data_IF_621073808119
#
_entry.id   IF_621073808119
#
_cell.length_a   1.000
_cell.length_b   1.000
_cell.length_c   1.000
_cell.angle_alpha   90.00
_cell.angle_beta   90.00
_cell.angle_gamma   90.00
#
_symmetry.space_group_name_H-M   'P 1'
#
loop_
_entity.id
_entity.type
_entity.pdbx_description
1 polymer ?
#
# COMPACT_ATOMS: atom_id res chain seq x y z
N UNK A 1 -9.67 11.43 14.77
CA UNK A 1 -9.59 10.06 13.64
C UNK A 1 -11.48 9.42 13.79
N UNK A 2 -11.66 9.51 15.44
CA UNK A 2 -12.87 8.27 15.95
C UNK A 2 -13.83 9.52 15.13
N UNK A 3 -14.44 11.04 15.11
CA UNK A 3 -15.78 11.45 14.42
C UNK A 3 -15.97 11.15 12.89
N UNK A 4 -14.46 11.20 11.81
CA UNK A 4 -14.15 10.62 10.89
C UNK A 4 -15.48 9.28 10.55
N UNK A 5 -14.93 8.57 11.28
CA UNK A 5 -15.23 7.07 11.24
C UNK A 5 -16.63 6.68 11.61
N UNK A 6 -17.18 7.08 12.61
CA UNK A 6 -18.27 7.84 13.69
C UNK A 6 -19.56 8.29 12.13
N UNK A 7 -19.09 9.44 11.61
CA UNK A 7 -19.42 10.11 10.63
C UNK A 7 -19.73 8.96 9.11
N UNK A 8 -19.06 8.41 8.30
CA UNK A 8 -18.88 7.26 7.75
C UNK A 8 -19.96 6.29 7.82
N UNK A 9 -19.68 5.49 9.39
CA UNK A 9 -20.84 4.45 9.59
C UNK A 9 -22.56 5.05 9.87
N UNK A 10 -23.03 6.23 9.85
CA UNK A 10 -24.20 6.84 10.16
C UNK A 10 -24.81 6.36 8.86
N UNK A 11 -24.46 6.22 7.68
CA UNK A 11 -25.45 5.71 6.75
C UNK A 11 -24.67 5.19 5.39
N UNK A 12 -24.91 4.66 3.98
CA UNK A 12 -24.80 4.60 2.98
C UNK A 12 -24.01 5.86 1.85
N UNK A 13 -24.90 7.47 2.79
CA UNK A 13 -24.74 8.56 1.84
C UNK A 13 -23.79 9.09 2.41
N UNK A 14 -24.02 9.19 3.81
CA UNK A 14 -22.64 9.61 4.25
C UNK A 14 -21.10 8.95 4.02
N UNK A 15 -20.79 7.77 4.12
CA UNK A 15 -19.58 6.86 3.34
C UNK A 15 -19.56 7.09 2.38
N UNK A 16 -20.60 7.39 1.53
CA UNK A 16 -20.02 7.49 -0.56
C UNK A 16 -19.82 8.92 -0.75
N UNK A 17 -20.48 9.91 0.34
CA UNK A 17 -19.47 11.45 0.32
C UNK A 17 -18.39 11.98 0.87
N UNK A 18 -18.01 11.06 1.76
CA UNK A 18 -16.21 10.80 2.28
C UNK A 18 -15.71 9.95 1.12
N UNK A 19 -16.36 8.84 0.47
CA UNK A 19 -15.44 7.94 -0.45
C UNK A 19 -15.63 8.78 -1.86
N UNK A 20 -15.95 9.50 -2.52
CA UNK A 20 -15.78 9.90 -3.38
C UNK A 20 -15.39 11.58 -3.64
N UNK A 21 -15.34 12.40 -1.98
CA UNK A 21 -14.94 13.14 -2.86
C UNK A 21 -13.39 13.59 -1.73
N UNK A 22 -13.24 12.10 -1.15
CA UNK A 22 -11.90 12.14 -0.74
C UNK A 22 -10.44 11.30 -1.74
N UNK A 23 -11.90 10.49 -2.77
CA UNK A 23 -11.15 10.13 -4.03
C UNK A 23 -11.10 11.01 -4.99
N UNK A 24 -11.67 11.97 -5.34
CA UNK A 24 -11.71 13.50 -6.88
C UNK A 24 -10.53 14.08 -6.02
N UNK A 25 -10.56 14.08 -4.28
CA UNK A 25 -9.27 15.17 -4.47
C UNK A 25 -7.83 14.15 -4.34
N UNK A 26 -7.63 13.10 -4.16
CA UNK A 26 -6.81 11.87 -4.48
C UNK A 26 -6.03 12.22 -5.87
N UNK A 27 -6.93 13.41 -6.79
CA UNK A 27 -6.39 12.76 -8.15
C UNK A 27 -5.45 14.69 -8.10
N UNK A 28 -5.62 15.55 -6.97
CA UNK A 28 -4.65 16.56 -6.56
C UNK A 28 -3.62 16.19 -5.61
N UNK A 29 -3.90 15.34 -4.50
CA UNK A 29 -3.51 15.01 -3.26
C UNK A 29 -3.45 13.41 -3.17
N UNK A 30 -2.63 12.47 -3.96
CA UNK A 30 -2.59 11.01 -3.83
C UNK A 30 -2.81 10.71 -2.70
N UNK A 31 -2.00 11.00 -1.68
CA UNK A 31 -2.08 10.70 -0.29
C UNK A 31 -3.69 10.78 0.16
N UNK A 32 -4.40 11.63 -0.02
CA UNK A 32 -5.86 11.61 0.34
C UNK A 32 -6.42 9.98 -0.23
N UNK A 33 -6.30 9.63 -0.77
CA UNK A 33 -6.67 8.29 -1.65
C UNK A 33 -6.49 7.59 -0.57
N UNK A 34 -6.21 7.21 0.29
CA UNK A 34 -5.69 6.59 2.10
C UNK A 34 -7.24 6.49 2.36
N UNK A 35 -7.76 8.07 2.54
CA UNK A 35 -8.83 8.03 3.19
C UNK A 35 -9.90 7.56 2.42
N UNK A 36 -9.82 7.71 1.22
CA UNK A 36 -11.02 7.06 0.35
C UNK A 36 -11.38 5.62 0.23
N UNK A 37 -10.11 5.14 0.53
CA UNK A 37 -10.14 3.55 0.46
C UNK A 37 -10.11 3.19 1.78
N UNK A 38 -9.75 3.50 2.74
CA UNK A 38 -10.39 2.89 4.31
C UNK A 38 -12.01 3.59 4.42
N UNK A 39 -12.07 4.41 4.30
CA UNK A 39 -14.07 4.68 4.16
C UNK A 39 -14.47 3.13 3.18
N UNK A 40 -14.45 3.17 2.38
CA UNK A 40 -14.52 1.61 1.81
C UNK A 40 -14.34 0.10 1.97
N UNK A 41 -12.91 0.37 3.17
CA UNK A 41 -13.04 -0.94 3.49
C UNK A 41 -13.41 -0.61 4.99
N UNK A 42 -13.76 0.21 5.32
CA UNK A 42 -14.26 0.61 7.11
C UNK A 42 -15.84 -0.33 7.06
N UNK A 43 -16.77 0.51 5.83
CA UNK A 43 -17.95 0.19 5.51
C UNK A 43 -18.06 -1.82 5.22
N UNK A 44 -16.95 -2.24 4.56
CA UNK A 44 -16.80 -3.76 3.74
C UNK A 44 -16.81 -4.41 4.77
N UNK A 45 -15.66 -4.13 5.81
CA UNK A 45 -15.14 -5.00 7.03
C UNK A 45 -16.60 -4.73 7.97
N UNK A 46 -17.00 -3.65 8.75
CA UNK A 46 -18.06 -4.08 9.20
C UNK A 46 -19.99 -4.39 8.88
N UNK A 47 -20.08 -3.45 7.67
CA UNK A 47 -21.35 -3.33 7.47
C UNK A 47 -21.52 -5.10 5.63
N UNK A 48 -19.94 -5.26 5.94
CA UNK A 48 -20.14 -7.04 4.87
C UNK A 48 -19.63 -5.85 3.61
N UNK A 49 -19.54 -7.11 2.94
CA UNK A 49 -19.39 -7.18 0.89
C UNK A 49 -20.37 -6.64 0.11
N UNK A 50 -21.65 -6.65 0.63
CA UNK A 50 -22.77 -5.73 -0.29
C UNK A 50 -22.83 -3.91 0.07
N UNK A 51 -22.29 -4.56 1.55
CA UNK A 51 -22.42 -2.58 1.93
C UNK A 51 -20.99 -2.06 1.21
N UNK A 52 -20.20 -2.46 1.27
CA UNK A 52 -18.70 -1.55 0.34
C UNK A 52 -19.78 -1.24 -1.22
N UNK A 53 -20.04 -2.34 -1.72
CA UNK A 53 -20.25 -2.48 -3.45
C UNK A 53 -20.99 -1.38 -3.56
N UNK A 54 -22.65 -1.36 -2.25
CA UNK A 54 -23.37 -0.04 -2.73
C UNK A 54 -23.04 1.22 -2.29
N UNK A 55 -21.66 1.03 -1.52
CA UNK A 55 -21.16 2.46 -1.08
C UNK A 55 -20.27 2.77 -2.12
N UNK A 56 -19.39 1.93 -2.64
CA UNK A 56 -18.63 2.35 -3.81
C UNK A 56 -19.24 2.73 -5.10
N UNK A 57 -20.57 2.00 -5.18
CA UNK A 57 -21.09 2.50 -6.67
C UNK A 57 -22.03 3.75 -6.74
N UNK A 58 -22.34 4.28 -5.40
CA UNK A 58 -23.27 5.44 -5.34
C UNK A 58 -22.18 6.07 -5.08
N UNK A 59 -20.86 6.06 -4.71
CA UNK A 59 -19.74 7.53 -4.62
C UNK A 59 -19.44 7.31 -5.83
N UNK A 60 -19.30 6.17 -6.80
CA UNK A 60 -18.78 6.29 -8.27
C UNK A 60 -19.85 6.83 -9.19
N UNK A 61 -20.71 6.90 -9.11
CA UNK A 61 -21.93 7.96 -10.00
C UNK A 61 -21.55 9.05 -9.63
N UNK A 62 -21.10 9.21 -8.52
CA UNK A 62 -20.94 11.14 -7.82
C UNK A 62 -19.72 11.24 -8.61
N UNK A 63 -18.41 10.37 -8.39
CA UNK A 63 -17.15 11.02 -9.31
C UNK A 63 -17.71 10.95 -10.63
N UNK A 64 -18.45 10.18 -11.29
CA UNK A 64 -18.31 9.74 -12.60
C UNK A 64 -19.11 11.07 -13.31
N UNK A 65 -20.16 11.18 -12.50
CA UNK A 65 -20.87 12.71 -12.84
C UNK A 65 -20.08 13.69 -12.96
N UNK A 66 -19.17 14.08 -11.73
CA UNK A 66 -17.86 15.47 -11.56
C UNK A 66 -16.91 15.39 -12.59
N UNK A 67 -16.60 14.23 -12.55
CA UNK A 67 -15.60 13.90 -13.54
C UNK A 67 -15.80 14.31 -15.12
N UNK A 68 -17.00 13.61 -15.99
CA UNK A 68 -17.44 13.90 -17.30
C UNK A 68 -17.90 15.54 -17.30
N UNK A 69 -18.39 16.26 -15.89
CA UNK A 69 -18.73 18.17 -16.21
C UNK A 69 -17.26 17.90 -16.39
N UNK A 70 -17.07 18.16 -15.04
CA UNK A 70 -15.69 19.26 -15.22
C UNK A 70 -14.74 19.22 -15.76
N UNK A 71 -14.24 17.66 -15.97
CA UNK A 71 -12.78 17.51 -16.72
C UNK A 71 -13.41 16.95 -18.11
N UNK A 72 -14.20 16.78 -18.42
CA UNK A 72 -15.07 16.31 -20.04
C UNK A 72 -14.37 14.72 -19.75
N UNK A 73 -13.91 13.80 -19.09
CA UNK A 73 -13.43 12.71 -19.39
C UNK A 73 -14.50 12.00 -18.16
N UNK A 74 -14.83 10.95 -18.39
CA UNK A 74 -15.15 9.56 -17.48
C UNK A 74 -13.75 8.82 -16.85
N UNK A 75 -12.58 9.29 -17.41
CA UNK A 75 -11.34 8.36 -17.13
C UNK A 75 -11.21 8.49 -15.86
N UNK A 76 -10.78 9.75 -15.25
CA UNK A 76 -10.38 9.61 -14.09
C UNK A 76 -11.21 8.63 -13.12
N UNK A 77 -12.59 8.95 -13.37
CA UNK A 77 -13.38 8.26 -12.16
C UNK A 77 -13.51 6.71 -12.36
N UNK A 78 -13.26 6.18 -13.65
CA UNK A 78 -12.96 4.79 -13.82
C UNK A 78 -11.15 4.78 -13.19
N UNK A 79 -10.77 4.89 -12.82
CA UNK A 79 -9.11 5.10 -12.68
C UNK A 79 -9.47 5.18 -11.02
N UNK A 80 -10.02 6.00 -10.30
CA UNK A 80 -10.21 5.64 -9.30
C UNK A 80 -11.04 4.53 -8.05
N UNK A 81 -12.40 4.03 -9.50
CA UNK A 81 -12.78 2.80 -9.38
C UNK A 81 -12.04 1.23 -8.96
N UNK A 82 -10.96 1.49 -10.40
CA UNK A 82 -10.86 0.45 -10.83
C UNK A 82 -9.07 0.43 -9.53
N UNK A 83 -8.31 1.17 -9.88
CA UNK A 83 -7.08 1.26 -9.06
C UNK A 83 -7.63 0.99 -7.81
N UNK A 84 -8.27 2.32 -6.76
CA UNK A 84 -8.42 2.39 -5.44
C UNK A 84 -9.80 1.66 -4.39
N UNK A 85 -10.86 1.72 -5.32
CA UNK A 85 -11.57 1.03 -4.65
C UNK A 85 -11.74 -0.45 -4.60
N UNK A 86 -11.93 -1.15 -6.37
CA UNK A 86 -11.97 -2.59 -6.52
C UNK A 86 -11.24 -3.35 -5.23
N UNK A 87 -9.88 -2.86 -5.51
CA UNK A 87 -8.66 -3.74 -4.82
C UNK A 87 -8.82 -3.82 -3.32
N UNK A 88 -9.42 -2.12 -2.98
CA UNK A 88 -9.28 -2.22 -1.68
C UNK A 88 -10.76 -2.96 -0.79
N UNK A 89 -11.51 -2.90 -2.00
CA UNK A 89 -12.77 -3.79 -1.23
C UNK A 89 -12.90 -5.25 -1.41
N UNK A 90 -12.24 -5.97 -2.39
CA UNK A 90 -11.93 -7.53 -2.89
C UNK A 90 -10.50 -7.54 -1.16
N UNK A 91 -9.73 -7.10 -0.83
CA UNK A 91 -9.08 -7.04 0.03
C UNK A 91 -9.58 -6.70 1.16
N UNK A 92 -10.84 -5.93 1.37
CA UNK A 92 -11.27 -6.26 2.57
C UNK A 92 -12.13 -7.26 2.68
N UNK A 93 -12.85 -7.84 1.82
CA UNK A 93 -13.58 -9.01 1.99
C UNK A 93 -12.86 -9.95 2.18
N UNK A 94 -11.26 -10.77 1.37
CA UNK A 94 -10.79 -11.54 2.04
C UNK A 94 -10.22 -11.31 3.96
N UNK A 95 -10.11 -9.76 3.73
CA UNK A 95 -9.87 -9.85 5.56
C UNK A 95 -10.81 -9.84 6.66
N UNK A 96 -11.86 -9.95 6.15
CA UNK A 96 -13.35 -10.21 6.43
C UNK A 96 -13.29 -11.36 7.00
N UNK A 97 -13.45 -12.22 5.84
CA UNK A 97 -13.10 -14.22 5.77
C UNK A 97 -12.06 -14.52 6.57
N UNK A 98 -11.01 -14.24 6.10
CA UNK A 98 -9.58 -15.07 6.72
C UNK A 98 -9.13 -14.42 8.40
N UNK A 99 -9.34 -13.14 8.49
CA UNK A 99 -9.66 -12.53 9.59
C UNK A 99 -7.58 -12.38 9.83
N UNK A 100 -6.99 -12.43 8.97
CA UNK A 100 -5.51 -12.34 8.91
C UNK A 100 -5.05 -11.24 8.06
N UNK A 101 -4.34 -10.31 8.84
CA UNK A 101 -3.72 -8.93 8.02
C UNK A 101 -2.82 -9.54 7.25
N UNK A 102 -1.64 -10.64 7.50
CA UNK A 102 -0.94 -11.66 6.71
C UNK A 102 -1.53 -11.98 5.43
N UNK A 103 -2.18 -12.85 5.84
CA UNK A 103 -3.20 -13.13 4.33
C UNK A 103 -3.44 -11.71 3.65
N UNK A 104 -4.08 -10.97 4.42
CA UNK A 104 -4.64 -10.35 3.29
C UNK A 104 -3.52 -9.77 2.43
N UNK A 105 -2.56 -8.82 3.01
CA UNK A 105 -1.29 -8.21 2.60
C UNK A 105 -0.36 -9.17 1.62
N UNK A 106 -0.48 -10.99 1.90
CA UNK A 106 0.03 -11.22 0.69
C UNK A 106 -0.82 -11.92 -0.76
N UNK A 107 -2.05 -12.09 -0.06
CA UNK A 107 -2.88 -11.68 -1.37
C UNK A 107 -2.58 -10.51 -2.24
N UNK A 108 -2.52 -9.48 -1.61
CA UNK A 108 -2.59 -8.02 -2.12
C UNK A 108 -1.27 -7.99 -3.31
N UNK A 109 0.13 -8.98 -2.40
CA UNK A 109 1.18 -8.92 -3.04
C UNK A 109 1.36 -9.66 -4.70
N UNK A 110 0.33 -10.70 -4.18
CA UNK A 110 -0.30 -11.44 -5.43
C UNK A 110 -0.43 -10.81 -6.54
N UNK A 111 -1.53 -9.95 -6.29
CA UNK A 111 -1.80 -8.99 -7.03
C UNK A 111 -0.88 -8.17 -7.90
N UNK A 112 -0.14 -7.79 -7.03
CA UNK A 112 0.86 -6.84 -7.72
C UNK A 112 2.17 -7.47 -8.30
N UNK A 113 2.38 -9.08 -8.16
CA UNK A 113 3.20 -9.54 -8.86
C UNK A 113 2.62 -10.10 -10.28
N UNK A 114 1.35 -10.25 -10.04
CA UNK A 114 0.97 -10.87 -11.53
C UNK A 114 0.16 -9.66 -12.03
N UNK A 115 0.36 -8.08 -12.43
CA UNK A 115 0.59 -7.21 -12.46
C UNK A 115 1.80 -7.01 -13.17
N UNK A 116 3.14 -6.66 -12.45
CA UNK A 116 4.30 -6.87 -13.39
C UNK A 116 4.82 -7.89 -13.69
N UNK A 117 4.19 -9.26 -14.06
CA UNK A 117 4.97 -10.54 -14.74
C UNK A 117 3.80 -10.19 -15.91
N UNK A 118 2.63 -9.63 -15.96
CA UNK A 118 1.78 -9.23 -17.01
C UNK A 118 2.21 -8.29 -17.75
N UNK A 119 3.13 -7.34 -17.08
CA UNK A 119 3.58 -6.35 -18.08
C UNK A 119 4.85 -6.39 -18.75
N UNK A 120 5.74 -7.49 -18.36
CA UNK A 120 7.23 -7.80 -18.85
C UNK A 120 6.53 -9.16 -20.05
N UNK A 121 5.41 -9.75 -19.81
CA UNK A 121 5.16 -10.53 -20.83
C UNK A 121 4.28 -10.05 -21.93
N UNK A 122 3.38 -8.71 -21.65
CA UNK A 122 2.59 -8.50 -23.15
C UNK A 122 3.35 -7.13 -23.17
N UNK A 123 3.99 -6.45 -22.71
CA UNK A 123 5.16 -5.40 -23.07
C UNK A 123 6.87 -5.75 -23.26
N UNK A 124 6.87 -5.78 -24.52
CA UNK A 124 8.08 -6.40 -24.76
C UNK A 124 9.29 -5.28 -24.43
N UNK A 125 9.18 -4.13 -24.58
CA UNK A 125 9.75 -2.95 -23.95
C UNK A 125 9.29 -1.78 -22.92
N UNK A 126 9.28 -2.56 -21.51
CA UNK A 126 8.45 -1.72 -20.63
C UNK A 126 9.10 -0.04 -20.47
N UNK A 127 10.46 -0.09 -20.69
CA UNK A 127 11.21 0.84 -20.74
C UNK A 127 10.57 1.77 -21.51
N UNK A 128 10.86 1.79 -22.56
CA UNK A 128 10.32 2.47 -24.00
C UNK A 128 8.80 2.99 -23.32
N UNK A 129 7.87 1.92 -23.17
CA UNK A 129 6.85 2.45 -23.04
C UNK A 129 6.37 3.05 -21.74
N UNK A 130 7.36 3.33 -20.49
CA UNK A 130 7.10 4.55 -19.55
C UNK A 130 7.49 5.63 -19.79
N UNK A 131 9.01 5.66 -20.80
CA UNK A 131 9.08 7.09 -21.60
C UNK A 131 8.36 7.36 -22.14
N UNK A 132 7.73 6.78 -23.26
CA UNK A 132 6.53 7.37 -23.81
C UNK A 132 5.40 7.82 -22.88
N UNK A 133 4.76 6.69 -21.95
CA UNK A 133 4.09 7.87 -21.01
C UNK A 133 4.02 8.93 -19.70
N UNK A 134 5.75 8.67 -19.84
CA UNK A 134 6.15 10.22 -19.07
C UNK A 134 6.30 11.37 -19.89
N UNK A 135 5.98 11.29 -21.72
CA UNK A 135 6.56 12.55 -22.21
C UNK A 135 5.92 13.56 -21.72
N UNK A 136 4.48 13.44 -21.40
CA UNK A 136 4.09 14.80 -20.98
C UNK A 136 4.15 15.57 -20.16
N UNK A 137 4.99 14.54 -18.84
CA UNK A 137 5.49 14.71 -17.83
C UNK A 137 6.28 16.01 -17.87
N UNK A 138 7.53 15.72 -19.07
CA UNK A 138 8.70 15.50 -18.93
C UNK A 138 9.17 17.25 -19.76
N UNK A 139 8.01 17.02 -20.70
CA UNK A 139 7.71 17.90 -21.47
C UNK A 139 7.21 19.61 -20.59
N UNK A 140 5.93 19.43 -19.89
CA UNK A 140 5.70 20.51 -18.84
C UNK A 140 6.90 20.53 -17.87
N UNK A 141 7.80 19.70 -17.80
CA UNK A 141 9.23 20.12 -16.12
C UNK A 141 9.94 21.13 -17.20
N UNK A 142 9.74 20.80 -18.34
CA UNK A 142 10.66 21.51 -19.12
C UNK A 142 10.28 22.91 -19.63
N UNK A 143 9.13 23.02 -20.07
CA UNK A 143 8.00 24.16 -20.35
C UNK A 143 8.30 25.48 -19.02
N UNK A 144 7.83 24.46 -17.64
CA UNK A 144 7.86 25.20 -16.41
C UNK A 144 8.90 25.73 -15.95
N UNK A 145 10.28 25.40 -16.48
CA UNK A 145 11.29 26.07 -16.51
C UNK A 145 12.42 24.97 -15.34
N UNK A 146 11.59 24.06 -14.95
CA UNK A 146 11.85 23.41 -13.59
C UNK A 146 12.82 22.60 -13.84
N UNK A 147 13.28 21.89 -14.87
CA UNK A 147 14.84 21.35 -15.36
C UNK A 147 14.99 21.65 -16.92
N UNK A 148 16.20 21.74 -17.63
CA UNK A 148 16.64 21.91 -19.16
C UNK A 148 16.93 20.50 -19.53
N UNK A 149 16.68 20.51 -20.97
CA UNK A 149 15.98 19.14 -22.07
C UNK A 149 17.46 18.25 -21.25
N UNK A 150 18.84 18.38 -21.94
CA UNK A 150 19.68 17.27 -21.30
C UNK A 150 19.39 17.00 -20.08
N UNK A 151 19.05 17.35 -18.68
CA UNK A 151 18.71 17.25 -17.44
C UNK A 151 18.01 16.61 -17.49
N UNK A 152 16.50 16.88 -17.76
CA UNK A 152 14.99 15.94 -18.08
C UNK A 152 15.02 14.52 -19.41
N UNK A 153 15.91 14.52 -19.73
CA UNK A 153 16.48 13.73 -20.54
C UNK A 153 17.32 12.52 -19.71
N UNK A 154 18.32 12.73 -19.43
CA UNK A 154 18.77 11.77 -18.30
C UNK A 154 18.18 11.25 -16.96
N UNK A 155 17.08 12.44 -16.10
CA UNK A 155 16.71 12.06 -15.02
C UNK A 155 15.57 10.71 -15.67
N UNK A 156 14.84 11.51 -16.64
CA UNK A 156 13.63 10.36 -17.00
C UNK A 156 14.45 9.38 -17.89
N UNK A 157 15.16 8.58 -18.36
CA UNK A 157 16.10 7.43 -18.80
C UNK A 157 16.27 6.64 -17.52
N UNK A 158 16.72 7.17 -16.34
CA UNK A 158 17.37 6.89 -15.23
C UNK A 158 16.26 6.20 -14.52
N UNK A 159 14.69 6.92 -14.35
CA UNK A 159 13.34 6.43 -13.87
C UNK A 159 12.63 5.74 -14.40
N UNK A 160 12.69 5.91 -15.60
CA UNK A 160 11.99 4.97 -16.94
C UNK A 160 12.10 2.98 -16.25
N UNK A 161 12.85 2.73 -16.37
CA UNK A 161 13.49 1.50 -16.19
C UNK A 161 12.72 0.74 -14.88
N UNK A 162 12.08 1.80 -13.80
CA UNK A 162 11.72 1.19 -12.34
C UNK A 162 10.69 1.39 -12.48
N UNK A 163 9.92 2.41 -13.44
CA UNK A 163 8.49 2.53 -13.12
C UNK A 163 7.38 1.58 -13.24
N UNK A 164 7.57 0.16 -13.71
CA UNK A 164 6.77 -0.81 -13.55
C UNK A 164 6.40 -1.70 -11.77
N UNK A 165 7.59 -1.79 -11.35
CA UNK A 165 7.92 -2.38 -9.89
C UNK A 165 7.47 -1.05 -8.98
N UNK A 166 7.77 0.21 -9.06
CA UNK A 166 7.57 1.02 -8.60
C UNK A 166 6.31 1.57 -8.33
N UNK A 167 5.55 1.39 -9.50
CA UNK A 167 4.02 1.77 -9.52
C UNK A 167 3.05 0.93 -8.99
N UNK A 168 3.67 -0.64 -9.61
CA UNK A 168 2.65 -1.93 -8.82
C UNK A 168 3.15 -1.76 -7.55
N UNK A 169 4.31 -1.73 -6.84
CA UNK A 169 4.68 -1.66 -5.24
C UNK A 169 3.79 -0.30 -4.77
N UNK A 170 3.85 1.22 -5.40
CA UNK A 170 3.10 2.56 -4.78
C UNK A 170 1.48 2.10 -4.70
N UNK A 171 0.86 1.33 -6.18
CA UNK A 171 0.01 1.17 -5.51
C UNK A 171 -0.85 0.06 -4.73
N UNK A 172 -0.21 -0.95 -4.38
CA UNK A 172 -0.18 -2.11 -3.81
C UNK A 172 -0.20 -1.63 -2.26
N UNK A 173 0.73 -0.99 -1.80
CA UNK A 173 1.07 0.46 -0.78
C UNK A 173 0.20 0.89 -0.41
N UNK A 174 -0.59 1.44 -1.36
CA UNK A 174 -1.66 2.73 -1.09
C UNK A 174 -3.12 1.60 -0.92
N UNK A 175 -3.08 0.53 -1.51
CA UNK A 175 -4.37 0.05 -1.05
C UNK A 175 -4.04 -0.77 0.23
N UNK A 176 -2.74 -1.06 0.98
CA UNK A 176 -2.74 -1.94 1.92
C UNK A 176 -2.53 -0.36 2.77
N UNK A 177 -2.24 0.22 3.07
CA UNK A 177 -2.50 1.26 4.13
C UNK A 177 -3.64 1.90 4.24
N UNK A 178 -4.64 1.81 3.09
CA UNK A 178 -6.00 2.33 3.24
C UNK A 178 -6.75 1.08 3.86
N UNK A 179 -6.65 0.35 3.42
CA UNK A 179 -7.36 -1.07 4.28
C UNK A 179 -6.61 -1.39 5.92
N UNK A 180 -5.72 -0.91 6.45
CA UNK A 180 -5.52 -0.90 7.38
C UNK A 180 -5.96 0.08 8.32
N UNK A 181 -5.66 1.33 7.44
CA UNK A 181 -6.84 2.67 8.02
C UNK A 181 -8.45 2.24 8.59
N UNK A 182 -8.89 1.52 7.62
CA UNK A 182 -10.11 1.04 7.44
C UNK A 182 -10.40 0.62 8.64
N UNK A 183 -9.23 -0.80 8.98
CA UNK A 183 -9.38 -1.87 10.12
C UNK A 183 -9.20 -1.56 10.94
N UNK A 184 -8.35 0.05 11.51
CA UNK A 184 -7.61 0.78 12.93
C UNK A 184 -9.23 1.68 13.03
N UNK A 185 -10.05 2.42 12.07
CA UNK A 185 -11.26 2.75 12.42
C UNK A 185 -12.16 1.94 12.95
N UNK A 186 -12.30 0.40 12.20
CA UNK A 186 -13.05 -0.28 12.88
C UNK A 186 -12.91 -0.64 13.93
N UNK A 187 -11.56 -1.20 14.53
CA UNK A 187 -11.03 -1.52 15.76
C UNK A 187 -11.57 -0.28 16.81
N UNK A 188 -11.16 1.31 16.43
CA UNK A 188 -10.98 2.28 17.47
C UNK A 188 -12.69 2.52 17.63
N UNK A 189 -13.83 1.84 16.67
CA UNK A 189 -15.47 2.47 16.73
C UNK A 189 -16.23 0.55 17.66
N UNK A 190 -15.59 -0.05 17.40
CA UNK A 190 -15.80 -1.44 17.66
C UNK A 190 -15.31 -2.60 18.57
N UNK A 191 -13.64 -2.83 18.33
CA UNK A 191 -12.89 -3.36 19.29
C UNK A 191 -11.77 -2.48 19.22
N UNK A 192 -11.51 -1.99 20.33
CA UNK A 192 -10.61 -1.03 21.37
C UNK A 192 -9.22 -1.83 20.73
N UNK A 193 -7.94 -1.18 20.34
CA UNK A 193 -6.78 -1.98 20.53
C UNK A 193 -6.70 -3.25 19.47
N UNK A 194 -8.04 -3.52 18.63
CA UNK A 194 -7.96 -4.76 17.40
C UNK A 194 -7.16 -4.94 16.71
N UNK A 195 -6.62 -4.08 16.14
CA UNK A 195 -6.04 -3.40 15.21
C UNK A 195 -4.71 -3.88 15.43
N UNK A 196 -4.13 -2.79 16.85
CA UNK A 196 -2.80 -3.24 16.93
C UNK A 196 -2.35 -4.35 17.25
N UNK A 197 -3.58 -5.82 17.96
CA UNK A 197 -3.05 -6.99 18.36
C UNK A 197 -3.11 -7.51 17.07
N UNK A 198 -3.78 -7.07 15.89
CA UNK A 198 -3.46 -8.12 14.63
C UNK A 198 -2.11 -7.74 13.88
N UNK A 199 -2.33 -6.47 13.88
CA UNK A 199 -0.56 -6.15 13.54
C UNK A 199 0.25 -6.50 14.10
N UNK A 200 0.15 -7.01 15.42
CA UNK A 200 1.35 -7.55 15.76
C UNK A 200 1.88 -9.00 16.09
N UNK A 201 0.42 -9.23 15.57
CA UNK A 201 0.46 -10.87 15.06
C UNK A 201 0.67 -11.14 13.92
N UNK A 202 1.29 -9.96 12.99
CA UNK A 202 1.04 -10.30 11.31
C UNK A 202 2.60 -10.83 11.32
N UNK A 203 2.00 -12.60 10.27
CA UNK A 203 3.24 -12.94 10.03
C UNK A 203 2.55 -13.53 8.47
N UNK A 204 3.82 -13.39 7.71
CA UNK A 204 3.96 -13.54 6.80
C UNK A 204 4.31 -15.64 6.23
N UNK A 205 3.67 -16.22 5.32
CA UNK A 205 4.47 -17.46 5.17
C UNK A 205 5.66 -17.67 4.28
N UNK A 206 6.29 -18.65 5.48
CA UNK A 206 7.78 -19.23 4.98
C UNK A 206 8.04 -19.05 3.35
N UNK A 207 7.42 -19.68 2.68
CA UNK A 207 7.01 -19.58 0.78
C UNK A 207 7.59 -17.51 0.56
N UNK A 208 6.77 -16.73 1.24
CA UNK A 208 7.00 -15.51 0.79
C UNK A 208 8.28 -15.21 1.13
N UNK A 209 9.13 -15.37 2.43
CA UNK A 209 10.75 -15.16 2.28
C UNK A 209 11.69 -15.91 1.48
N UNK A 210 11.22 -16.93 1.30
CA UNK A 210 12.09 -18.16 0.12
C UNK A 210 12.17 -17.66 -1.24
N UNK A 211 10.77 -16.97 -1.68
CA UNK A 211 10.91 -16.23 -3.06
C UNK A 211 11.58 -15.14 -2.65
N UNK A 212 11.50 -14.05 -1.79
CA UNK A 212 12.70 -12.95 -1.73
C UNK A 212 13.96 -13.16 -1.72
N UNK A 213 14.46 -14.67 -0.50
CA UNK A 213 15.60 -14.97 -1.22
C UNK A 213 16.22 -15.47 -2.28
N UNK A 214 15.73 -16.29 -3.24
CA UNK A 214 16.00 -16.65 -4.49
C UNK A 214 15.70 -15.37 -5.16
N UNK A 215 14.55 -14.01 -5.25
CA UNK A 215 14.87 -12.91 -5.94
C UNK A 215 16.33 -11.88 -5.50
N UNK A 216 16.40 -12.10 -4.30
CA UNK A 216 17.81 -11.24 -4.31
C UNK A 216 18.74 -12.24 -4.41
N UNK A 217 19.37 -13.80 -4.42
CA UNK A 217 20.02 -13.99 -4.90
C UNK A 217 20.49 -14.11 -6.48
N UNK A 218 19.05 -13.89 -7.42
CA UNK A 218 18.94 -13.63 -8.57
C UNK A 218 19.34 -12.00 -9.33
N UNK A 219 19.31 -11.12 -8.02
CA UNK A 219 19.89 -10.33 -9.05
C UNK A 219 21.36 -9.89 -9.03
N UNK A 220 22.43 -11.23 -8.37
CA UNK A 220 23.26 -11.14 -8.78
C UNK A 220 23.85 -11.75 -10.12
N UNK A 221 22.81 -12.41 -10.92
CA UNK A 221 23.23 -12.81 -12.24
C UNK A 221 22.65 -11.81 -13.54
N UNK A 222 21.81 -10.95 -12.72
CA UNK A 222 21.04 -9.61 -13.60
C UNK A 222 21.37 -8.36 -12.63
N UNK A 223 22.47 -8.09 -12.58
CA UNK A 223 22.26 -6.64 -12.26
C UNK A 223 21.54 -5.56 -13.13
N UNK A 224 20.74 -4.69 -12.43
CA UNK A 224 20.34 -3.10 -12.94
C UNK A 224 18.47 -3.80 -12.72
N UNK A 225 18.09 -2.59 -13.80
CA UNK A 225 16.79 -2.67 -13.48
C UNK A 225 16.18 -3.65 -14.43
N UNK A 226 14.75 -4.48 -14.46
CA UNK A 226 14.01 -5.55 -14.79
C UNK A 226 13.53 -6.56 -13.99
N UNK A 227 12.88 -7.55 -14.40
CA UNK A 227 11.78 -8.48 -14.01
C UNK A 227 12.16 -8.62 -12.25
N UNK A 228 13.15 -9.21 -12.03
CA UNK A 228 13.54 -9.49 -10.65
C UNK A 228 13.84 -8.04 -9.64
N UNK A 229 14.26 -7.09 -9.72
CA UNK A 229 13.66 -5.87 -8.87
C UNK A 229 12.87 -5.53 -8.83
N UNK A 230 11.71 -5.35 -9.78
CA UNK A 230 10.05 -5.10 -9.86
C UNK A 230 9.46 -6.12 -9.19
N UNK A 231 9.68 -7.07 -8.86
CA UNK A 231 9.26 -8.42 -8.12
C UNK A 231 9.98 -8.06 -6.53
N UNK A 232 11.16 -7.89 -6.25
CA UNK A 232 11.42 -7.59 -5.32
C UNK A 232 11.13 -6.03 -4.03
N UNK A 233 10.48 -5.04 -5.36
CA UNK A 233 10.01 -3.74 -4.94
C UNK A 233 8.64 -3.76 -4.46
N UNK A 234 7.40 -4.88 -5.72
CA UNK A 234 6.24 -4.92 -4.89
C UNK A 234 6.63 -6.28 -3.68
N UNK A 235 7.41 -6.86 -3.49
CA UNK A 235 7.46 -7.79 -2.01
C UNK A 235 7.54 -7.11 -1.15
N UNK A 236 8.48 -5.74 -1.33
CA UNK A 236 9.61 -5.50 -0.54
C UNK A 236 8.53 -4.89 0.63
N UNK A 237 7.72 -4.17 0.84
CA UNK A 237 6.76 -3.65 1.75
C UNK A 237 5.98 -4.77 2.88
N UNK A 238 5.87 -6.10 2.40
CA UNK A 238 5.62 -7.33 2.95
C UNK A 238 6.46 -7.21 3.96
N UNK A 239 8.05 -7.36 3.67
CA UNK A 239 8.80 -7.47 4.85
C UNK A 239 9.12 -6.35 5.48
N UNK A 240 8.84 -5.43 5.51
CA UNK A 240 8.91 -3.85 6.00
C UNK A 240 7.70 -3.71 7.26
N UNK A 241 6.40 -4.48 6.93
CA UNK A 241 5.23 -4.61 7.87
C UNK A 241 5.91 -5.43 8.50
N UNK A 242 5.84 -6.77 8.55
CA UNK A 242 6.73 -8.18 9.22
C UNK A 242 8.11 -7.45 10.40
N UNK A 243 8.41 -6.71 9.57
CA UNK A 243 9.55 -5.89 10.78
C UNK A 243 9.26 -4.87 11.68
N UNK A 244 8.30 -4.18 11.21
CA UNK A 244 7.21 -3.29 11.91
C UNK A 244 6.53 -3.82 12.82
N UNK A 245 6.01 -4.86 12.45
CA UNK A 245 5.38 -5.77 13.70
C UNK A 245 5.81 -6.60 14.49
N UNK A 246 7.04 -6.84 14.73
CA UNK A 246 8.35 -7.41 15.25
C UNK A 246 8.51 -6.47 16.52
N UNK A 247 8.89 -4.93 15.37
CA UNK A 247 9.01 -4.36 16.28
C UNK A 247 7.93 -3.65 17.36
N UNK A 248 7.31 -3.67 17.11
CA UNK A 248 5.37 -3.37 17.61
C UNK A 248 5.83 -4.27 18.88
N UNK A 249 5.72 -5.45 18.57
CA UNK A 249 5.75 -6.53 19.39
C UNK A 249 6.30 -6.52 20.48
N UNK A 250 7.73 -6.50 20.41
CA UNK A 250 8.85 -6.43 20.78
C UNK A 250 8.66 -5.27 22.23
N UNK A 251 8.14 -3.79 21.54
CA UNK A 251 7.85 -2.67 22.62
C UNK A 251 7.07 -2.86 23.58
N UNK A 252 5.94 -3.54 22.87
CA UNK A 252 4.47 -4.21 24.05
C UNK A 252 5.26 -4.90 25.06
N UNK A 253 5.18 -6.59 24.43
CA UNK A 253 6.02 -7.26 25.56
C UNK A 253 7.12 -6.78 26.30
N UNK A 254 7.79 -5.34 25.97
CA UNK A 254 8.70 -4.91 27.43
C UNK A 254 7.87 -3.90 28.17
N UNK A 255 6.84 -3.51 28.16
CA UNK A 255 5.88 -2.45 28.54
C UNK A 255 6.93 -0.76 28.64
N UNK A 256 7.52 -1.07 27.16
CA UNK A 256 8.50 0.34 26.90
C UNK A 256 7.45 1.57 26.58
N UNK A 257 7.85 2.47 27.35
CA UNK A 257 7.04 3.62 26.92
C UNK A 257 6.60 4.21 25.62
N UNK A 258 5.77 4.47 25.21
CA UNK A 258 5.28 5.10 23.80
C UNK A 258 6.53 5.93 23.12
N UNK A 259 7.27 6.94 23.71
CA UNK A 259 8.28 7.76 23.29
C UNK A 259 9.07 6.86 22.22
N UNK A 260 9.57 5.61 22.48
CA UNK A 260 10.05 4.59 21.94
C UNK A 260 9.81 4.59 20.52
N UNK A 261 9.08 4.32 19.78
CA UNK A 261 8.04 4.27 18.76
C UNK A 261 8.27 5.79 18.00
N UNK A 262 7.92 6.57 18.82
CA UNK A 262 7.85 8.11 18.33
C UNK A 262 9.61 8.06 17.85
N UNK A 263 10.60 7.82 18.58
CA UNK A 263 12.09 8.01 18.04
C UNK A 263 12.19 6.94 17.02
N UNK A 264 11.93 5.61 16.87
CA UNK A 264 12.00 4.57 16.24
C UNK A 264 10.84 5.63 14.49
N UNK A 265 10.00 5.74 14.74
CA UNK A 265 9.93 6.70 13.42
C UNK A 265 10.48 7.82 13.02
N UNK A 266 10.39 8.47 13.68
CA UNK A 266 11.87 10.19 13.64
C UNK A 266 13.24 9.24 12.89
N UNK A 267 13.40 7.64 13.28
CA UNK A 267 14.76 7.21 12.65
C UNK A 267 14.83 6.55 11.01
N UNK A 268 13.75 6.36 11.16
CA UNK A 268 12.80 5.72 9.95
C UNK A 268 12.65 6.51 9.26
N UNK A 269 12.34 7.87 9.08
CA UNK A 269 11.71 8.78 8.39
C UNK A 269 13.51 9.89 7.62
N UNK A 270 14.67 9.95 9.14
CA UNK A 270 15.29 10.92 8.70
C UNK A 270 16.72 10.08 8.23
N UNK A 271 16.74 8.22 8.25
CA UNK A 271 17.53 7.92 7.39
C UNK A 271 17.29 7.08 6.52
N UNK A 272 15.16 7.19 5.58
CA UNK A 272 15.44 6.77 4.67
C UNK A 272 16.38 7.03 3.24
N UNK A 273 16.10 6.19 2.85
CA UNK A 273 15.96 4.49 2.48
C UNK A 273 16.18 3.52 3.64
N UNK A 274 17.68 4.24 3.99
CA UNK A 274 18.29 2.84 4.38
C UNK A 274 17.60 1.87 5.79
N UNK A 275 16.81 2.68 6.55
CA UNK A 275 16.27 2.43 7.76
C UNK A 275 15.56 1.56 7.29
N UNK A 276 14.21 1.61 5.96
CA UNK A 276 13.47 0.76 5.43
C UNK A 276 14.42 -0.36 5.16
N UNK A 277 15.25 -0.30 4.38
CA UNK A 277 15.75 -1.69 4.18
C UNK A 277 16.33 -2.88 5.29
N UNK A 278 16.82 -1.79 6.05
CA UNK A 278 16.87 -2.96 7.65
C UNK A 278 15.89 -2.95 8.28
N UNK A 279 14.91 -2.45 8.31
CA UNK A 279 13.59 -3.27 8.78
C UNK A 279 12.84 -4.19 8.05
N UNK A 280 12.97 -4.54 6.55
CA UNK A 280 12.56 -5.35 5.66
C UNK A 280 13.81 -6.24 5.63
N UNK A 281 14.66 -6.22 6.02
CA UNK A 281 15.33 -7.33 6.55
C UNK A 281 14.97 -8.16 7.58
N UNK A 282 15.21 -7.28 8.86
CA UNK A 282 14.61 -8.04 10.02
C UNK A 282 13.26 -8.68 9.85
N UNK A 283 12.34 -8.31 9.08
CA UNK A 283 11.26 -8.72 8.41
C UNK A 283 11.22 -10.25 7.97
N UNK A 284 12.31 -9.94 7.28
CA UNK A 284 12.40 -11.27 6.04
C UNK A 284 13.12 -12.47 7.05
N UNK A 285 14.12 -11.81 8.09
CA UNK A 285 14.80 -13.33 9.08
C UNK A 285 13.88 -13.90 10.11
N UNK A 286 12.69 -12.71 10.84
CA UNK A 286 11.23 -12.94 11.57
C UNK A 286 10.80 -13.94 11.28
N UNK A 287 10.87 -14.37 10.03
CA UNK A 287 9.82 -15.56 8.75
C UNK A 287 9.97 -16.45 9.76
N UNK A 288 11.41 -17.30 10.05
CA UNK A 288 11.80 -18.32 10.42
C UNK A 288 12.84 -18.22 11.67
N UNK A 289 13.25 -16.91 12.46
CA UNK A 289 14.02 -17.28 13.35
C UNK A 289 12.82 -16.90 14.31
N UNK A 290 11.92 -16.53 14.54
CA UNK A 290 10.53 -16.32 14.74
C UNK A 290 11.59 -15.03 16.24
N UNK A 291 11.86 -13.89 16.07
CA UNK A 291 12.57 -13.18 17.09
C UNK A 291 11.68 -12.29 18.10
N UNK A 292 10.59 -12.69 17.47
CA UNK A 292 9.54 -12.15 18.74
C UNK A 292 9.54 -12.89 20.17
N UNK A 293 9.71 -14.21 19.64
CA UNK A 293 9.84 -15.22 20.64
C UNK A 293 11.17 -15.11 21.70
N UNK A 294 12.56 -14.97 20.77
CA UNK A 294 13.80 -15.08 21.19
C UNK A 294 14.27 -13.98 21.30
N UNK A 295 13.71 -12.91 21.59
CA UNK A 295 14.01 -11.32 22.14
C UNK A 295 12.84 -10.65 23.23
N UNK A 296 11.48 -11.61 23.43
CA UNK A 296 10.87 -11.13 24.25
C UNK A 296 11.45 -11.23 25.91
N UNK A 297 10.95 -10.83 26.71
CA UNK A 297 11.30 -11.18 28.05
C UNK A 297 10.77 -12.72 28.23
N UNK A 298 11.99 -13.21 28.85
CA UNK A 298 12.00 -14.64 29.49
C UNK A 298 10.93 -14.61 30.31
N UNK A 299 10.16 -15.84 30.83
CA UNK A 299 9.41 -16.30 32.22
C UNK A 299 10.32 -16.15 33.13
N UNK A 300 10.03 -15.85 34.87
CA UNK A 300 10.74 -15.96 35.39
C UNK A 300 10.87 -17.40 35.39
N UNK A 301 12.13 -17.86 35.85
CA UNK A 301 12.69 -19.05 36.52
C UNK A 301 11.77 -19.36 38.01
#
# INVERSE_FOLDING_TARGET
MKPLAAFIMRGPVQASLVAWFTGLLSLLLPLVGLLSSATLALVTLRGGTWCGVRVGALAGLGCLVLCTLLLGSPWPALAILLVLWLPVWGLAAILRFSRSLAFTAQAAALTGVLGVLSIHALIGDPTSAWLRLLEPLRAALIKDGGLDEPAAAAVFATLAPWMTGALAAALMLQVLVGLFIGRWWQGQLYNPGGFGADFRAFRLHPVVGLIGLLLVAGVGFQPGPGLIPDLLLVLSPLWLFQGLAVIHQLIAQRGARRGWLVGFYVLLVVFMPRTLVLVACLGLVDIWVDLRARLGPRPPA
#
